data_IF_806475984878
#
_entry.id   IF_806475984878
#
_cell.length_a   1.000
_cell.length_b   1.000
_cell.length_c   1.000
_cell.angle_alpha   90.00
_cell.angle_beta   90.00
_cell.angle_gamma   90.00
#
_symmetry.space_group_name_H-M   'P 1'
#
loop_
_entity.id
_entity.type
_entity.pdbx_description
1 polymer ?
#
# COMPACT_ATOMS: atom_id res chain seq x y z
N UNK A 1 -2.78 9.43 9.17
CA UNK A 1 -0.94 9.50 10.11
C UNK A 1 -0.06 9.09 9.46
N UNK A 2 1.15 10.15 9.58
CA UNK A 2 2.24 10.18 9.66
C UNK A 2 2.87 9.05 9.62
N UNK A 3 4.49 8.57 9.19
CA UNK A 3 4.72 7.54 9.45
C UNK A 3 6.52 7.13 9.21
N UNK A 4 7.27 7.26 10.00
CA UNK A 4 8.56 6.81 9.75
C UNK A 4 9.32 5.66 9.40
N UNK A 5 9.93 5.24 8.27
CA UNK A 5 10.58 3.87 8.27
C UNK A 5 11.92 3.93 8.35
N UNK A 6 12.50 3.38 8.93
CA UNK A 6 14.65 3.42 8.71
C UNK A 6 14.63 1.87 7.98
N UNK A 7 15.10 2.09 6.53
CA UNK A 7 15.66 1.04 5.38
C UNK A 7 16.91 0.50 6.49
N UNK A 8 16.62 -0.83 6.85
CA UNK A 8 18.15 -1.69 7.55
C UNK A 8 18.91 -1.84 7.20
N UNK A 9 20.03 -1.76 7.34
CA UNK A 9 21.76 -1.55 6.87
C UNK A 9 21.88 -0.98 6.29
N UNK A 10 20.90 0.36 6.22
CA UNK A 10 21.04 1.28 4.97
C UNK A 10 20.86 2.82 5.67
N UNK A 11 21.76 3.99 5.24
CA UNK A 11 21.82 4.78 5.64
C UNK A 11 20.65 5.74 5.26
N UNK A 12 19.25 5.67 5.38
CA UNK A 12 17.92 5.85 4.44
C UNK A 12 16.99 5.66 5.51
N UNK A 13 16.00 7.13 5.71
CA UNK A 13 14.69 6.65 6.22
C UNK A 13 13.76 7.28 5.59
N UNK A 14 12.72 6.69 5.19
CA UNK A 14 11.36 7.43 4.40
C UNK A 14 10.44 7.98 5.48
N UNK A 15 9.88 9.19 5.34
CA UNK A 15 8.95 9.71 5.50
C UNK A 15 7.53 9.59 4.72
N UNK A 16 6.20 9.27 5.08
CA UNK A 16 5.07 9.68 4.22
C UNK A 16 3.65 9.85 5.13
N UNK A 17 2.77 10.03 4.39
CA UNK A 17 1.58 9.62 5.14
C UNK A 17 0.38 8.58 4.61
N UNK A 18 0.03 8.14 5.35
CA UNK A 18 -1.37 7.09 5.36
C UNK A 18 -2.60 7.34 5.64
N UNK A 19 -3.95 7.33 4.90
CA UNK A 19 -5.09 7.29 5.75
C UNK A 19 -5.49 6.16 5.85
N UNK A 20 -4.77 5.16 5.76
CA UNK A 20 -5.12 3.56 6.46
C UNK A 20 -4.69 3.31 7.82
N UNK A 21 -5.31 2.53 8.79
CA UNK A 21 -5.16 1.94 10.01
C UNK A 21 -3.03 1.91 10.52
N UNK A 22 -3.18 1.18 9.44
CA UNK A 22 -1.47 0.54 9.60
C UNK A 22 -0.56 0.94 8.37
N UNK A 23 0.48 1.90 8.91
CA UNK A 23 1.36 2.11 7.91
C UNK A 23 2.17 0.94 7.07
N UNK A 24 2.27 0.29 7.62
CA UNK A 24 3.06 -1.21 6.90
C UNK A 24 2.00 -1.72 5.71
N UNK A 25 0.93 -1.37 5.57
CA UNK A 25 0.31 -1.75 4.47
C UNK A 25 0.63 -0.90 3.08
N UNK A 26 1.30 0.24 3.26
CA UNK A 26 1.75 0.94 2.30
C UNK A 26 3.74 0.16 1.83
N UNK A 27 3.93 -0.08 2.84
CA UNK A 27 5.35 -0.62 2.36
C UNK A 27 5.06 -1.94 1.95
N UNK A 28 3.87 -2.81 2.27
CA UNK A 28 3.33 -4.26 1.58
C UNK A 28 2.77 -4.20 0.06
N UNK A 29 2.79 -2.88 -0.65
CA UNK A 29 1.63 -2.29 -1.69
C UNK A 29 2.95 -1.93 -2.86
N UNK A 30 4.03 -1.93 -2.12
CA UNK A 30 5.35 -1.67 -3.01
C UNK A 30 5.23 -0.21 -3.47
N UNK A 31 4.33 0.72 -2.71
CA UNK A 31 3.86 2.11 -3.26
C UNK A 31 5.38 2.77 -2.74
N UNK A 32 6.37 2.09 -2.08
CA UNK A 32 8.02 3.13 -2.38
C UNK A 32 9.18 2.50 -3.70
N UNK A 33 8.38 1.78 -4.35
CA UNK A 33 9.19 1.18 -5.54
C UNK A 33 9.24 2.38 -6.61
N UNK A 34 8.71 3.35 -6.47
CA UNK A 34 8.63 4.22 -7.88
C UNK A 34 9.24 6.04 -7.23
N UNK A 35 9.50 5.52 -5.98
CA UNK A 35 9.94 6.96 -5.19
C UNK A 35 11.21 6.88 -4.14
N UNK A 36 12.43 5.86 -4.67
CA UNK A 36 13.50 5.89 -4.50
C UNK A 36 14.98 6.28 -4.69
N UNK A 37 15.84 6.56 -3.97
CA UNK A 37 16.87 7.10 -4.51
C UNK A 37 17.85 5.99 -5.14
N UNK A 38 18.57 6.62 -6.38
CA UNK A 38 18.68 5.63 -7.51
C UNK A 38 19.74 4.01 -6.96
N UNK A 39 20.43 4.65 -6.15
CA UNK A 39 21.02 4.17 -5.29
C UNK A 39 20.38 2.82 -4.84
N UNK A 40 19.38 2.22 -3.95
CA UNK A 40 18.52 1.63 -3.30
C UNK A 40 17.78 0.99 -4.71
N UNK A 41 17.23 1.13 -5.77
CA UNK A 41 16.77 0.71 -6.89
C UNK A 41 17.28 -0.96 -7.06
N UNK A 42 16.44 -1.96 -6.80
CA UNK A 42 16.67 -3.44 -7.32
C UNK A 42 17.33 -3.81 -6.32
N UNK A 43 17.35 -2.86 -4.77
CA UNK A 43 17.82 -3.43 -3.43
C UNK A 43 16.69 -3.52 -2.51
N UNK A 44 15.64 -3.06 -2.71
CA UNK A 44 14.84 -2.80 -1.22
C UNK A 44 13.72 -3.64 -1.73
N UNK A 45 13.32 -4.83 -0.69
CA UNK A 45 12.19 -5.10 -0.17
C UNK A 45 11.49 -4.90 1.09
N UNK A 46 10.18 -5.48 1.14
CA UNK A 46 9.26 -4.74 1.89
C UNK A 46 9.98 -5.34 3.71
N UNK A 47 10.85 -5.96 3.54
CA UNK A 47 11.32 -6.82 4.98
C UNK A 47 12.95 -5.85 5.09
N UNK A 48 13.00 -4.86 4.17
CA UNK A 48 14.27 -4.27 4.82
C UNK A 48 13.72 -2.48 5.29
N UNK A 49 12.50 -2.88 4.97
CA UNK A 49 11.63 -1.54 6.48
C UNK A 49 11.48 -1.71 7.71
N UNK A 50 11.81 -0.85 8.57
CA UNK A 50 11.52 -1.25 9.63
C UNK A 50 10.81 0.31 10.51
N UNK A 51 9.33 -0.09 11.02
CA UNK A 51 8.51 1.33 11.11
C UNK A 51 8.92 1.67 12.31
N UNK A 52 9.69 3.00 12.76
CA UNK A 52 10.30 3.47 14.09
C UNK A 52 9.56 4.63 14.68
N UNK A 53 8.66 5.07 13.86
CA UNK A 53 7.61 6.25 14.45
C UNK A 53 6.33 6.27 13.69
N UNK A 54 5.41 6.80 14.53
CA UNK A 54 3.86 6.92 13.84
C UNK A 54 3.39 8.05 14.54
N UNK A 55 3.15 9.02 13.68
CA UNK A 55 2.45 10.50 14.37
C UNK A 55 1.06 10.20 13.88
N UNK A 56 0.41 11.50 14.79
CA UNK A 56 -1.12 12.14 14.42
C UNK A 56 -1.08 13.04 13.64
N UNK A 57 -1.44 12.98 12.17
CA UNK A 57 -1.45 14.02 11.41
C UNK A 57 -2.14 13.57 10.01
N UNK A 58 -2.13 15.00 9.36
CA UNK A 58 -2.30 14.54 7.77
C UNK A 58 -1.72 14.81 6.71
N UNK A 59 -2.18 14.48 5.42
CA UNK A 59 -1.30 15.26 4.30
C UNK A 59 -0.99 16.58 4.27
N UNK A 60 -1.04 17.31 4.46
CA UNK A 60 -1.41 18.64 4.58
C UNK A 60 0.28 18.45 5.67
N UNK A 61 0.62 18.07 6.63
CA UNK A 61 1.49 18.47 7.41
C UNK A 61 2.76 17.58 6.95
N UNK A 62 2.56 16.60 6.18
CA UNK A 62 3.23 15.93 5.29
C UNK A 62 3.87 16.91 4.16
N UNK A 63 3.30 17.48 3.37
CA UNK A 63 3.86 18.75 2.32
C UNK A 63 4.51 19.54 3.07
N UNK A 64 3.87 20.04 4.56
CA UNK A 64 4.58 20.83 5.39
C UNK A 64 6.18 20.61 5.82
N UNK A 65 6.29 19.63 6.50
CA UNK A 65 7.67 18.64 6.81
C UNK A 65 8.77 18.84 5.57
N UNK A 66 8.20 18.08 4.18
CA UNK A 66 8.41 18.45 3.22
C UNK A 66 9.24 19.40 2.73
N UNK A 67 8.68 20.29 2.71
CA UNK A 67 8.69 21.86 2.59
C UNK A 67 9.79 22.76 3.62
N UNK A 68 9.85 22.09 4.76
CA UNK A 68 10.56 22.43 5.86
C UNK A 68 12.68 21.73 5.61
N UNK A 69 11.86 20.29 5.72
CA UNK A 69 12.85 19.81 5.71
C UNK A 69 12.68 18.71 4.24
N UNK A 70 13.51 19.16 3.14
CA UNK A 70 13.30 18.33 1.69
C UNK A 70 13.97 17.32 1.64
N UNK A 71 12.92 16.22 0.99
CA UNK A 71 13.55 14.85 1.02
C UNK A 71 14.69 14.83 0.16
N UNK A 72 16.04 14.18 0.42
CA UNK A 72 17.01 13.76 -0.56
C UNK A 72 17.08 13.36 -2.06
N UNK A 73 16.35 12.31 -1.66
CA UNK A 73 14.82 12.12 -3.37
C UNK A 73 13.85 11.42 -3.07
N UNK A 74 12.68 11.69 -3.74
CA UNK A 74 11.09 11.17 -3.62
C UNK A 74 10.88 11.75 -2.28
N UNK A 75 10.57 10.30 -1.66
CA UNK A 75 10.45 10.48 0.18
C UNK A 75 11.55 10.30 1.36
N UNK A 76 12.13 10.02 0.87
CA UNK A 76 13.81 9.71 1.35
C UNK A 76 14.35 10.36 1.64
N UNK A 77 15.02 10.49 2.83
CA UNK A 77 16.35 11.22 3.67
C UNK A 77 17.40 10.18 4.33
N UNK A 78 18.63 11.33 4.27
CA UNK A 78 19.33 10.61 5.06
C UNK A 78 19.22 10.21 6.63
N UNK A 79 19.92 8.88 6.74
CA UNK A 79 20.21 8.40 8.59
C UNK A 79 20.56 9.83 9.89
N UNK A 80 21.64 10.24 8.73
CA UNK A 80 21.93 11.42 9.49
C UNK A 80 21.31 12.74 10.00
N UNK A 81 19.99 12.98 9.66
CA UNK A 81 19.12 13.90 9.75
C UNK A 81 17.97 13.47 10.03
N UNK A 82 18.09 11.94 10.61
CA UNK A 82 16.72 11.54 11.04
C UNK A 82 16.43 11.68 13.09
N UNK A 83 17.10 11.98 13.78
CA UNK A 83 16.77 12.36 15.25
C UNK A 83 16.82 14.00 14.86
N UNK A 84 16.95 14.92 14.17
CA UNK A 84 16.58 16.43 13.73
C UNK A 84 15.06 16.26 13.20
N UNK A 85 14.94 15.68 12.09
CA UNK A 85 14.02 15.56 11.63
C UNK A 85 12.57 14.95 12.66
N UNK A 86 12.48 13.58 13.47
CA UNK A 86 12.05 13.38 14.16
C UNK A 86 11.52 14.26 15.22
N UNK A 87 12.63 14.96 15.70
CA UNK A 87 12.40 16.02 16.57
C UNK A 87 11.30 17.30 16.17
N UNK A 88 11.59 17.55 15.25
CA UNK A 88 10.54 18.36 14.44
C UNK A 88 9.58 17.98 14.35
N UNK A 89 9.12 16.91 13.64
CA UNK A 89 7.67 16.25 13.90
C UNK A 89 6.98 16.25 15.69
N UNK A 90 8.01 15.76 16.21
CA UNK A 90 7.40 15.69 18.14
C UNK A 90 6.90 17.05 18.12
N UNK A 91 7.77 18.34 17.48
CA UNK A 91 7.02 19.69 17.96
C UNK A 91 5.83 20.13 17.04
N UNK A 92 5.14 19.33 16.08
CA UNK A 92 3.95 19.91 15.29
C UNK A 92 2.71 18.44 15.33
N UNK A 93 2.91 17.28 16.21
CA UNK A 93 2.71 16.18 16.02
C UNK A 93 2.94 15.19 17.14
N UNK A 94 1.79 14.37 17.73
CA UNK A 94 1.58 13.58 18.41
C UNK A 94 1.93 11.85 18.01
N UNK A 95 2.98 11.60 19.06
CA UNK A 95 3.47 10.25 18.60
C UNK A 95 2.68 9.50 19.05
N UNK A 96 2.10 8.45 18.47
CA UNK A 96 1.07 7.53 18.45
C UNK A 96 1.84 5.55 18.88
N UNK A 97 1.42 5.05 19.44
CA UNK A 97 1.98 3.65 19.48
C UNK A 97 1.98 2.93 17.92
N UNK A 98 3.34 2.05 17.91
CA UNK A 98 3.36 1.62 16.80
C UNK A 98 2.82 0.71 16.52
N UNK A 99 1.99 0.59 15.41
CA UNK A 99 0.92 -1.17 15.25
C UNK A 99 2.32 -2.38 14.50
N UNK A 100 1.56 -3.09 14.89
CA UNK A 100 2.17 -4.35 14.46
C UNK A 100 1.84 -4.78 13.19
N UNK A 101 3.71 -4.91 13.00
CA UNK A 101 3.71 -5.26 11.80
C UNK A 101 2.92 -6.68 11.23
N UNK A 102 2.24 -6.46 10.31
CA UNK A 102 1.36 -7.71 9.79
C UNK A 102 2.04 -8.98 10.06
N UNK A 103 1.54 -10.02 9.53
CA UNK A 103 2.73 -11.18 9.38
C UNK A 103 2.73 -11.39 7.71
N UNK A 104 3.73 -11.17 7.43
CA UNK A 104 3.59 -11.48 5.99
C UNK A 104 3.53 -13.09 5.72
N UNK A 105 2.39 -13.39 5.03
CA UNK A 105 2.17 -14.69 4.64
C UNK A 105 3.56 -14.94 3.24
N UNK A 106 4.57 -15.22 3.85
CA UNK A 106 5.08 -16.14 2.63
C UNK A 106 4.78 -17.72 2.45
N UNK A 107 4.96 -17.56 1.18
CA UNK A 107 4.03 -18.71 0.59
C UNK A 107 4.44 -20.32 1.14
N UNK A 108 4.82 -20.58 2.45
CA UNK A 108 5.29 -21.63 2.67
C UNK A 108 4.14 -22.23 3.55
N UNK A 109 3.73 -23.21 3.48
CA UNK A 109 1.94 -24.03 4.19
C UNK A 109 2.84 -24.57 5.51
N UNK A 110 3.75 -24.81 6.13
CA UNK A 110 4.22 -24.55 7.77
C UNK A 110 4.18 -23.03 8.51
N UNK A 111 4.13 -21.55 7.53
CA UNK A 111 3.73 -20.57 8.32
C UNK A 111 2.60 -19.90 8.27
N UNK A 112 1.91 -21.08 7.44
CA UNK A 112 0.34 -20.89 7.70
C UNK A 112 -0.31 -21.02 9.36
N UNK A 113 0.01 -21.80 9.86
CA UNK A 113 -0.34 -22.05 10.93
C UNK A 113 0.39 -20.66 11.86
N UNK A 114 0.50 -19.80 11.87
CA UNK A 114 0.88 -18.12 12.69
C UNK A 114 0.71 -17.23 12.23
N UNK A 115 -0.07 -17.60 11.22
CA UNK A 115 -1.00 -16.20 10.63
C UNK A 115 -2.44 -16.64 10.51
N UNK A 116 -3.16 -17.46 11.64
CA UNK A 116 -4.42 -17.64 11.35
C UNK A 116 -5.52 -16.34 11.24
N UNK A 117 -5.96 -15.32 10.50
CA UNK A 117 -6.94 -15.10 10.72
C UNK A 117 -6.74 -13.77 10.06
N UNK A 118 -5.93 -13.20 9.01
CA UNK A 118 -5.96 -12.00 8.44
C UNK A 118 -6.32 -12.17 7.17
N UNK A 119 -7.77 -12.10 7.25
CA UNK A 119 -8.72 -12.33 5.84
C UNK A 119 -8.68 -10.51 5.33
N UNK A 120 -8.85 -10.76 3.90
CA UNK A 120 -8.97 -9.47 3.82
C UNK A 120 -10.33 -9.27 3.46
N UNK A 121 -11.00 -8.93 4.32
CA UNK A 121 -12.84 -8.68 4.03
C UNK A 121 -13.42 -7.38 2.96
N UNK A 122 -13.95 -8.11 2.16
CA UNK A 122 -14.66 -6.96 1.47
C UNK A 122 -15.77 -5.85 2.49
N UNK A 123 -15.65 -4.78 2.81
CA UNK A 123 -16.56 -3.76 3.56
C UNK A 123 -17.75 -3.73 3.08
N UNK A 124 -17.99 -4.01 1.54
CA UNK A 124 -19.34 -3.33 0.93
C UNK A 124 -20.46 -4.75 1.32
N UNK A 125 -19.49 -5.90 1.10
CA UNK A 125 -20.40 -7.53 1.28
C UNK A 125 -19.63 -8.56 2.39
N UNK A 126 -19.30 -8.02 3.10
CA UNK A 126 -18.38 -8.55 4.00
C UNK A 126 -17.43 -10.00 3.96
N UNK A 127 -17.25 -10.38 2.00
CA UNK A 127 -17.02 -11.75 1.79
C UNK A 127 -15.22 -11.43 2.04
N UNK A 128 -14.72 -12.69 2.55
CA UNK A 128 -13.77 -13.16 2.99
C UNK A 128 -12.59 -13.55 2.18
N UNK A 129 -11.08 -12.50 1.67
CA UNK A 129 -10.64 -13.92 0.76
C UNK A 129 -8.90 -13.56 1.61
N UNK A 130 -8.39 -14.92 1.37
CA UNK A 130 -7.02 -15.11 1.85
C UNK A 130 -5.69 -14.17 0.97
N UNK A 131 -6.22 -13.50 -0.10
CA UNK A 131 -5.43 -12.35 -0.54
C UNK A 131 -5.76 -10.92 -1.10
N UNK A 132 -5.02 -9.73 -1.04
CA UNK A 132 -5.35 -8.77 -0.76
C UNK A 132 -5.70 -8.57 -2.43
N UNK A 133 -5.31 -8.95 -3.81
CA UNK A 133 -5.52 -8.78 -4.76
C UNK A 133 -6.91 -9.75 -5.29
N UNK A 134 -7.16 -10.68 -4.53
CA UNK A 134 -8.46 -11.01 -4.65
C UNK A 134 -9.43 -10.04 -4.34
N UNK A 135 -9.68 -10.21 -3.53
CA UNK A 135 -10.09 -9.07 -2.60
C UNK A 135 -10.21 -7.63 -3.69
N UNK A 136 -9.62 -6.87 -4.08
CA UNK A 136 -9.47 -6.15 -4.96
C UNK A 136 -9.78 -6.26 -6.53
N UNK A 137 -9.81 -7.55 -6.71
CA UNK A 137 -9.96 -7.91 -8.29
C UNK A 137 -11.82 -8.00 -7.94
N UNK A 138 -12.32 -8.60 -6.69
CA UNK A 138 -14.00 -8.95 -6.35
C UNK A 138 -14.13 -7.77 -5.92
N UNK A 139 -14.11 -6.24 -5.85
CA UNK A 139 -14.19 -5.14 -5.60
C UNK A 139 -14.49 -4.41 -7.10
N UNK A 140 -13.40 -4.75 -7.61
CA UNK A 140 -13.95 -4.20 -9.43
C UNK A 140 -14.93 -5.38 -10.10
N UNK A 141 -15.21 -6.44 -10.03
CA UNK A 141 -16.16 -7.25 -10.84
C UNK A 141 -17.13 -7.75 -10.04
N UNK A 142 -17.60 -7.29 -8.88
CA UNK A 142 -18.87 -6.96 -8.09
C UNK A 142 -19.49 -5.49 -7.60
N UNK A 143 -18.53 -4.89 -6.70
CA UNK A 143 -18.57 -3.07 -6.48
C UNK A 143 -18.80 -2.12 -7.89
N UNK A 144 -17.47 -2.40 -8.36
CA UNK A 144 -17.42 -1.43 -9.17
C UNK A 144 -17.70 -1.42 -10.55
N UNK A 145 -19.17 -1.51 -10.40
CA UNK A 145 -19.33 -2.73 -12.31
C UNK A 145 -19.51 -1.53 -13.03
N UNK A 146 -18.62 -0.93 -13.99
CA UNK A 146 -18.43 -0.45 -15.05
C UNK A 146 -19.15 -1.61 -15.96
N UNK A 147 -20.36 -1.77 -16.37
CA UNK A 147 -20.20 -3.46 -17.08
C UNK A 147 -20.59 -2.87 -18.18
N UNK A 148 -19.33 -3.46 -18.98
CA UNK A 148 -19.28 -3.08 -20.61
C UNK A 148 -20.82 -4.14 -21.14
N UNK A 149 -21.49 -3.29 -21.93
CA UNK A 149 -22.61 -3.66 -22.67
C UNK A 149 -22.33 -4.12 -24.02
N UNK A 150 -22.65 -5.70 -24.40
CA UNK A 150 -22.82 -5.88 -25.84
C UNK A 150 -24.11 -5.11 -26.76
N UNK A 151 -24.08 -5.32 -27.92
CA UNK A 151 -25.50 -4.96 -28.64
C UNK A 151 -26.64 -6.17 -28.51
N UNK A 152 -25.83 -7.08 -28.30
CA UNK A 152 -26.86 -8.25 -28.13
C UNK A 152 -27.58 -8.11 -26.33
N UNK A 153 -27.52 -7.43 -25.80
CA UNK A 153 -27.48 -6.57 -24.62
C UNK A 153 -27.42 -7.36 -23.06
N UNK A 154 -26.15 -8.46 -23.46
CA UNK A 154 -25.35 -9.14 -22.46
C UNK A 154 -24.32 -8.14 -21.96
N UNK A 155 -24.26 -8.11 -20.33
CA UNK A 155 -23.37 -7.42 -19.84
C UNK A 155 -22.31 -8.18 -19.36
N UNK A 156 -21.23 -7.09 -19.52
CA UNK A 156 -19.64 -7.97 -18.62
C UNK A 156 -19.17 -7.20 -17.94
N UNK A 157 -18.85 -8.20 -17.01
CA UNK A 157 -17.76 -7.00 -15.88
C UNK A 157 -16.46 -6.56 -16.44
N UNK A 158 -16.12 -7.36 -16.71
CA UNK A 158 -14.96 -6.42 -17.85
C UNK A 158 -14.92 -6.81 -19.28
N UNK A 159 -14.17 -5.86 -20.11
CA UNK A 159 -14.11 -5.44 -21.43
C UNK A 159 -13.52 -7.05 -22.27
N UNK A 160 -12.44 -7.34 -21.29
CA UNK A 160 -11.72 -8.56 -22.35
C UNK A 160 -12.66 -9.65 -22.14
N UNK A 161 -13.88 -10.00 -21.87
CA UNK A 161 -14.98 -10.65 -21.19
C UNK A 161 -15.60 -10.21 -22.52
N UNK A 162 -16.27 -9.38 -22.66
CA UNK A 162 -17.26 -8.57 -23.68
C UNK A 162 -16.23 -8.71 -24.99
N UNK A 163 -14.72 -8.69 -25.16
CA UNK A 163 -14.41 -8.66 -26.46
C UNK A 163 -14.18 -10.11 -26.91
N UNK A 164 -13.89 -10.85 -25.96
CA UNK A 164 -14.03 -12.45 -26.69
C UNK A 164 -15.99 -12.84 -26.31
N UNK A 165 -16.54 -12.74 -26.02
CA UNK A 165 -17.95 -12.53 -26.44
C UNK A 165 -17.93 -11.72 -27.94
N UNK A 166 -17.83 -10.84 -28.40
CA UNK A 166 -18.22 -10.27 -29.53
C UNK A 166 -17.37 -11.40 -30.61
N UNK A 167 -16.25 -11.72 -30.27
CA UNK A 167 -15.28 -12.26 -31.35
C UNK A 167 -16.16 -13.63 -31.62
N UNK A 168 -16.33 -14.14 -30.41
CA UNK A 168 -16.97 -15.98 -30.29
C UNK A 168 -18.30 -16.53 -30.37
N UNK A 169 -19.10 -15.74 -29.95
CA UNK A 169 -20.61 -16.17 -29.33
C UNK A 169 -21.34 -15.03 -29.74
N UNK A 170 -21.08 -14.01 -29.95
CA UNK A 170 -22.21 -12.82 -30.04
C UNK A 170 -23.11 -13.31 -31.36
N UNK A 171 -24.22 -13.25 -31.23
CA UNK A 171 -25.31 -13.98 -32.37
C UNK A 171 -25.98 -12.50 -33.38
N UNK A 172 -25.62 -11.56 -32.46
CA UNK A 172 -25.54 -10.26 -33.16
C UNK A 172 -24.92 -9.45 -33.61
N UNK A 173 -23.78 -9.77 -34.97
CA UNK A 173 -22.66 -8.77 -35.66
C UNK A 173 -23.67 -7.98 -36.58
#
# INVERSE_FOLDING_TARGET
>A
MLYVFKVVDLPWFKFGYTDQTNPWNRIQTGFWTNVHPKELCGKLGAEQFQLIHVFQGDKRLEHCMQSIFPPYAGEFWKDEDLDDFVWMVKLIADEIPIPQRPCFIETDVEKLACCTGVWHVCWTCGQRFSRFCKLLQHKRDVHESARYKCVCGKEFPRKGNLDRHVLKSCKKR
#
